data_IF_097150502795
#
_entry.id   IF_097150502795
#
_cell.length_a   1.000
_cell.length_b   1.000
_cell.length_c   1.000
_cell.angle_alpha   90.00
_cell.angle_beta   90.00
_cell.angle_gamma   90.00
#
_symmetry.space_group_name_H-M   'P 1'
#
loop_
_entity.id
_entity.type
_entity.pdbx_description
1 polymer ?
#
# COMPACT_ATOMS: atom_id res chain seq x y z
N UNK A 1 12.83 -1.04 15.03
CA UNK A 1 11.77 -0.39 15.41
C UNK A 1 11.90 0.79 14.39
N UNK A 2 11.15 1.22 13.08
CA UNK A 2 11.35 2.44 12.56
C UNK A 2 11.19 3.85 12.90
N UNK A 3 12.37 4.52 13.04
CA UNK A 3 11.76 6.26 13.79
C UNK A 3 10.67 6.78 13.47
N UNK A 4 9.92 7.36 13.60
CA UNK A 4 8.28 7.94 13.31
C UNK A 4 8.74 9.09 12.88
N UNK A 5 9.88 9.42 12.75
CA UNK A 5 10.42 10.76 12.02
C UNK A 5 10.67 10.63 10.53
N UNK A 6 11.19 9.86 9.64
CA UNK A 6 11.37 9.74 8.38
C UNK A 6 10.28 9.31 8.09
N UNK A 7 9.31 9.06 8.41
CA UNK A 7 8.12 9.15 7.37
C UNK A 7 7.59 10.56 7.30
N UNK A 8 8.00 11.43 8.30
CA UNK A 8 7.36 12.86 7.74
C UNK A 8 8.29 13.51 6.61
N UNK A 9 9.02 13.98 7.57
CA UNK A 9 10.34 14.55 6.76
C UNK A 9 10.80 14.04 5.02
N UNK A 10 10.66 12.71 4.66
CA UNK A 10 11.04 12.70 3.48
C UNK A 10 9.65 12.57 2.73
N UNK A 11 8.51 13.00 2.95
CA UNK A 11 7.00 13.28 2.40
C UNK A 11 6.68 14.35 1.97
N UNK A 12 7.18 15.42 2.62
CA UNK A 12 6.91 17.03 2.49
C UNK A 12 8.29 17.65 1.63
N UNK A 13 9.29 16.69 1.43
CA UNK A 13 10.48 17.74 1.07
C UNK A 13 10.41 16.96 -0.56
N UNK A 14 9.57 15.93 -1.29
CA UNK A 14 9.86 15.83 -2.57
C UNK A 14 8.92 16.84 -3.57
N UNK A 15 7.72 17.33 -3.11
CA UNK A 15 6.53 17.85 -4.06
C UNK A 15 6.30 18.98 -3.62
N UNK A 16 6.92 19.86 -3.12
CA UNK A 16 7.11 21.54 -3.52
C UNK A 16 7.24 21.72 -4.53
N UNK A 17 5.79 21.68 -5.35
CA UNK A 17 5.82 22.34 -6.71
C UNK A 17 5.76 24.02 -6.05
N UNK A 18 7.13 24.60 -7.33
CA UNK A 18 6.94 26.03 -7.68
C UNK A 18 5.45 26.47 -7.61
N UNK A 19 4.61 27.18 -7.24
CA UNK A 19 2.86 27.86 -7.95
C UNK A 19 3.38 28.07 -9.72
N UNK A 20 3.57 27.27 -10.60
CA UNK A 20 3.03 28.26 -11.38
C UNK A 20 1.72 28.71 -11.41
N UNK A 21 1.82 29.51 -11.85
CA UNK A 21 0.30 30.49 -12.05
C UNK A 21 -0.10 30.32 -13.44
N UNK A 22 -0.75 29.51 -13.48
CA UNK A 22 -1.40 29.43 -14.55
C UNK A 22 -2.70 30.36 -14.51
N UNK A 23 -2.73 31.21 -15.23
CA UNK A 23 -3.70 32.58 -15.42
C UNK A 23 -4.55 32.29 -16.63
N UNK A 24 -5.99 30.99 -15.40
CA UNK A 24 -6.99 30.66 -16.17
C UNK A 24 -8.44 31.12 -15.81
N UNK A 25 -9.00 32.72 -15.99
CA UNK A 25 -10.15 32.77 -16.32
C UNK A 25 -11.12 32.62 -15.51
N UNK A 26 -10.99 33.75 -14.71
CA UNK A 26 -12.40 33.87 -13.77
C UNK A 26 -13.75 34.69 -14.42
N UNK A 27 -14.71 33.25 -15.52
CA UNK A 27 -15.76 33.66 -15.38
C UNK A 27 -17.03 33.04 -15.74
N UNK A 28 -16.85 32.32 -14.44
CA UNK A 28 -18.26 31.74 -14.16
C UNK A 28 -19.12 31.76 -12.02
N UNK A 29 -18.80 33.09 -12.33
CA UNK A 29 -19.41 33.42 -10.54
C UNK A 29 -20.86 34.34 -10.63
N UNK A 30 -21.44 33.88 -11.29
CA UNK A 30 -22.77 35.15 -11.17
C UNK A 30 -24.15 34.40 -11.21
N UNK A 31 -24.47 33.24 -10.70
CA UNK A 31 -25.65 32.65 -10.27
C UNK A 31 -25.57 31.70 -8.97
N UNK A 32 -25.76 32.89 -8.39
CA UNK A 32 -25.95 32.29 -6.43
C UNK A 32 -27.36 32.33 -6.25
N UNK A 33 -27.65 31.11 -6.21
CA UNK A 33 -28.71 31.07 -5.89
C UNK A 33 -29.32 31.16 -4.43
N UNK A 34 -30.50 32.16 -4.25
CA UNK A 34 -30.89 33.04 -3.39
C UNK A 34 -30.86 31.91 -1.62
N UNK A 35 -30.33 32.27 -0.50
CA UNK A 35 -29.94 32.06 0.46
C UNK A 35 -31.43 32.02 1.43
N UNK A 36 -32.29 30.71 1.37
CA UNK A 36 -33.76 30.71 2.04
C UNK A 36 -33.65 31.84 3.30
N UNK A 37 -34.65 32.90 4.33
CA UNK A 37 -34.11 32.94 5.38
C UNK A 37 -34.53 32.02 6.36
N UNK A 38 -33.77 31.71 7.19
CA UNK A 38 -33.62 30.94 8.53
C UNK A 38 -35.21 31.43 9.06
N UNK A 39 -36.04 30.64 9.08
CA UNK A 39 -37.08 30.33 10.17
C UNK A 39 -36.41 29.47 11.22
N UNK A 40 -36.70 29.82 12.68
CA UNK A 40 -36.21 29.59 14.31
C UNK A 40 -36.99 27.99 14.12
N UNK A 41 -36.57 27.14 13.77
CA UNK A 41 -36.86 26.00 13.39
C UNK A 41 -36.20 25.21 14.51
N UNK A 42 -36.72 24.52 15.97
CA UNK A 42 -36.57 23.63 16.20
C UNK A 42 -35.20 23.09 15.89
N UNK A 43 -33.99 22.87 16.29
CA UNK A 43 -32.31 22.34 16.18
C UNK A 43 -32.61 21.03 16.88
N UNK A 44 -32.84 20.04 15.53
CA UNK A 44 -32.59 18.58 15.92
C UNK A 44 -30.97 18.69 16.04
N UNK A 45 -30.98 18.48 17.87
CA UNK A 45 -29.22 17.80 17.79
C UNK A 45 -28.92 16.78 16.77
N UNK A 46 -28.48 16.53 15.94
CA UNK A 46 -27.73 15.98 14.38
C UNK A 46 -26.57 14.92 15.56
N UNK A 47 -26.99 13.70 16.27
CA UNK A 47 -26.22 13.03 16.95
C UNK A 47 -25.70 12.38 16.02
N UNK A 48 -24.49 12.60 16.21
CA UNK A 48 -22.62 12.14 15.24
C UNK A 48 -22.79 10.54 15.30
N UNK A 49 -22.84 9.67 14.09
CA UNK A 49 -22.78 9.18 13.72
C UNK A 49 -21.43 8.26 13.31
N UNK A 50 -20.64 7.78 14.01
CA UNK A 50 -18.89 7.26 13.79
C UNK A 50 -19.35 6.10 12.58
N UNK A 51 -20.46 5.20 12.76
CA UNK A 51 -20.17 4.61 11.75
C UNK A 51 -20.19 4.98 10.35
N UNK A 52 -20.72 6.12 9.62
CA UNK A 52 -21.67 6.78 8.97
C UNK A 52 -19.50 7.30 8.31
N UNK A 53 -19.17 8.18 9.17
CA UNK A 53 -17.79 8.49 8.81
C UNK A 53 -16.70 7.70 8.58
N UNK A 54 -17.14 6.07 8.91
CA UNK A 54 -16.19 5.03 8.69
C UNK A 54 -16.43 4.88 7.14
N UNK A 55 -17.74 4.74 6.46
CA UNK A 55 -18.33 4.40 5.40
C UNK A 55 -17.82 5.38 4.60
N UNK A 56 -18.06 6.63 4.64
CA UNK A 56 -17.24 7.68 3.77
C UNK A 56 -16.07 8.05 3.58
N UNK A 57 -15.40 7.03 5.00
CA UNK A 57 -13.81 7.07 4.51
C UNK A 57 -13.27 6.21 3.34
N UNK A 58 -14.07 4.82 3.95
CA UNK A 58 -14.00 3.75 2.57
C UNK A 58 -14.52 4.42 1.45
N UNK A 59 -15.30 4.82 1.12
CA UNK A 59 -16.13 5.71 -0.50
C UNK A 59 -15.09 6.18 -0.62
N UNK A 60 -14.65 7.37 -0.08
CA UNK A 60 -13.46 8.17 -1.14
C UNK A 60 -12.30 7.23 -1.19
N UNK A 61 -12.06 6.61 -0.40
CA UNK A 61 -10.74 5.53 -0.69
C UNK A 61 -10.49 5.03 -1.38
N UNK A 62 -12.59 3.93 -1.66
CA UNK A 62 -12.74 3.16 -2.64
C UNK A 62 -12.88 3.89 -4.32
N UNK A 63 -13.10 5.06 -4.27
CA UNK A 63 -13.35 6.64 -5.39
C UNK A 63 -11.77 6.87 -6.04
N UNK A 64 -11.60 6.88 -5.07
CA UNK A 64 -9.47 7.20 -5.58
C UNK A 64 -8.79 5.76 -6.15
N UNK A 65 -8.97 4.78 -5.11
CA UNK A 65 -8.25 3.62 -5.68
C UNK A 65 -8.92 3.63 -7.38
N UNK A 66 -10.27 3.53 -7.82
CA UNK A 66 -10.60 2.94 -8.83
C UNK A 66 -10.43 4.11 -9.92
N UNK A 67 -10.61 5.27 -9.47
CA UNK A 67 -9.53 6.51 -10.58
C UNK A 67 -8.28 6.31 -10.56
N UNK A 68 -7.26 5.74 -9.73
CA UNK A 68 -6.27 5.32 -9.96
C UNK A 68 -6.05 4.05 -11.09
N UNK A 69 -6.92 3.07 -10.54
CA UNK A 69 -6.98 2.03 -11.84
C UNK A 69 -7.30 2.66 -13.05
N UNK A 70 -8.38 3.19 -13.36
CA UNK A 70 -8.90 4.07 -14.60
C UNK A 70 -7.54 4.18 -15.05
N UNK A 71 -6.59 5.23 -14.79
CA UNK A 71 -5.86 6.24 -14.96
C UNK A 71 -4.72 5.26 -15.47
N UNK A 72 -4.72 4.01 -14.38
CA UNK A 72 -3.60 3.39 -15.40
C UNK A 72 -3.69 1.92 -16.49
N UNK A 73 -4.95 2.00 -16.47
CA UNK A 73 -5.50 1.36 -18.23
C UNK A 73 -5.32 2.37 -19.32
N UNK A 74 -5.33 3.86 -18.69
CA UNK A 74 -5.66 4.51 -20.14
C UNK A 74 -4.19 4.39 -20.67
N UNK A 75 -3.40 4.36 -22.05
CA UNK A 75 -2.57 4.21 -22.57
C UNK A 75 -1.68 5.43 -22.82
N UNK A 76 -1.97 6.56 -21.84
CA UNK A 76 -0.88 7.97 -21.60
C UNK A 76 0.46 7.91 -21.43
N UNK A 77 1.00 8.34 -21.82
CA UNK A 77 2.44 8.96 -21.41
C UNK A 77 2.49 8.97 -19.74
N UNK A 78 1.49 10.18 -19.22
CA UNK A 78 1.73 10.36 -17.97
C UNK A 78 0.23 9.46 -16.53
N UNK A 79 -0.01 8.60 -18.08
CA UNK A 79 -1.02 7.70 -16.99
C UNK A 79 -0.84 6.87 -15.77
N UNK A 80 1.04 6.83 -15.79
CA UNK A 80 1.52 5.95 -14.48
C UNK A 80 1.85 7.37 -13.59
N UNK A 81 1.96 8.42 -13.49
CA UNK A 81 2.04 9.55 -12.61
C UNK A 81 0.54 9.64 -12.05
N UNK A 82 -0.65 10.08 -12.81
CA UNK A 82 -1.61 10.07 -12.24
C UNK A 82 -2.35 8.84 -11.54
N UNK A 83 -1.74 8.11 -11.82
CA UNK A 83 -2.57 7.24 -11.27
C UNK A 83 -1.52 6.57 -9.51
N UNK A 84 -0.31 7.00 -9.32
CA UNK A 84 0.11 6.97 -8.48
C UNK A 84 0.15 8.15 -7.65
N UNK A 85 -0.70 9.32 -7.98
CA UNK A 85 -1.42 10.32 -7.30
C UNK A 85 -2.13 10.25 -6.60
N UNK A 86 -3.44 9.15 -7.33
CA UNK A 86 -4.63 8.88 -6.90
C UNK A 86 -4.57 8.03 -5.63
N UNK A 87 -3.39 6.96 -5.80
CA UNK A 87 -3.24 5.93 -4.71
C UNK A 87 -2.31 6.18 -3.83
N UNK A 88 -1.83 7.41 -3.81
CA UNK A 88 -1.11 8.29 -2.48
C UNK A 88 -2.03 8.79 -1.74
N UNK A 89 -2.65 9.83 -2.70
CA UNK A 89 -3.84 10.55 -2.00
C UNK A 89 -4.92 9.39 -1.36
N UNK A 90 -5.26 8.03 -1.53
CA UNK A 90 -5.70 7.26 -0.82
C UNK A 90 -5.31 6.54 0.25
N UNK A 91 -3.84 6.60 0.13
CA UNK A 91 -2.62 5.85 1.12
C UNK A 91 -3.04 6.84 2.38
N UNK A 92 -3.07 8.24 1.96
CA UNK A 92 -3.12 9.43 2.96
C UNK A 92 -4.35 9.81 3.72
N UNK A 93 -5.66 9.13 3.46
CA UNK A 93 -6.65 9.48 3.95
C UNK A 93 -6.97 7.76 4.23
N UNK A 94 -6.16 6.69 4.06
CA UNK A 94 -6.31 5.54 5.04
C UNK A 94 -5.41 5.44 6.27
N UNK A 95 -4.57 6.47 5.94
CA UNK A 95 -3.41 6.84 7.15
C UNK A 95 -4.35 7.84 8.24
N UNK A 96 -5.22 8.74 7.81
CA UNK A 96 -6.09 9.35 8.90
C UNK A 96 -6.78 8.47 9.82
N UNK A 97 -7.24 7.36 9.19
CA UNK A 97 -8.11 6.14 9.82
C UNK A 97 -7.61 5.37 10.67
N UNK A 98 -6.27 5.45 10.63
CA UNK A 98 -4.86 3.95 11.02
C UNK A 98 -4.14 4.71 12.08
N UNK A 99 -4.21 6.10 11.92
CA UNK A 99 -2.80 7.17 12.73
C UNK A 99 -3.57 7.06 14.46
N UNK A 100 -2.65 7.00 14.60
CA UNK A 100 -2.47 7.24 16.33
C UNK A 100 -2.63 8.99 16.01
N UNK A 101 -3.24 9.49 15.86
CA UNK A 101 -3.33 10.81 15.75
C UNK A 101 -3.23 11.73 17.12
N UNK A 102 -2.19 12.33 17.23
CA UNK A 102 -1.50 13.29 18.72
C UNK A 102 -2.72 14.63 18.31
N UNK A 103 -3.50 14.31 19.77
CA UNK A 103 -3.72 15.85 20.57
C UNK A 103 -5.13 16.41 19.68
N UNK A 104 -6.15 15.85 19.01
CA UNK A 104 -7.78 15.95 19.04
C UNK A 104 -8.58 14.85 18.67
N UNK A 105 -8.94 14.45 19.64
CA UNK A 105 -10.65 13.57 19.94
C UNK A 105 -11.24 14.05 18.88
N UNK A 106 -11.10 13.13 17.64
CA UNK A 106 -12.20 12.84 17.21
C UNK A 106 -13.05 11.74 17.24
N UNK A 107 -14.02 12.14 18.15
CA UNK A 107 -15.05 10.93 18.78
C UNK A 107 -14.76 9.82 18.44
N UNK A 108 -15.42 9.71 16.44
CA UNK A 108 -15.47 8.50 16.06
C UNK A 108 -14.55 7.57 15.46
N UNK A 109 -12.85 7.86 16.00
CA UNK A 109 -11.78 7.51 15.70
C UNK A 109 -11.13 7.03 17.29
N UNK A 110 -12.12 7.04 18.33
CA UNK A 110 -11.68 6.98 19.47
C UNK A 110 -11.62 5.81 19.95
N UNK A 111 -12.86 5.26 19.38
CA UNK A 111 -13.11 3.17 19.88
C UNK A 111 -12.41 2.66 18.82
N UNK A 112 -11.79 3.32 17.88
CA UNK A 112 -10.68 1.93 16.79
C UNK A 112 -9.11 2.50 17.51
N UNK A 113 -8.79 3.37 18.06
CA UNK A 113 -7.95 4.10 18.19
C UNK A 113 -7.62 3.47 20.08
N UNK A 114 -8.77 3.02 20.82
CA UNK A 114 -8.61 2.11 21.67
C UNK A 114 -8.07 0.61 21.17
N UNK A 115 -8.50 -0.06 20.39
CA UNK A 115 -8.22 -1.30 19.72
C UNK A 115 -6.64 -1.26 18.94
N UNK A 116 -6.29 0.04 18.48
CA UNK A 116 -5.05 0.31 18.09
C UNK A 116 -4.02 0.55 19.11
N UNK A 117 -4.31 1.01 20.28
CA UNK A 117 -3.51 1.14 21.15
C UNK A 117 -2.75 -0.30 21.86
N UNK A 118 -4.49 -0.84 22.09
CA UNK A 118 -4.02 -3.02 22.48
C UNK A 118 -3.58 -3.13 21.65
N UNK A 119 -3.24 -3.20 20.27
CA UNK A 119 -2.58 -3.94 19.53
C UNK A 119 -0.88 -3.34 18.86
N UNK A 120 -0.98 -2.26 19.70
CA UNK A 120 0.56 -1.79 18.90
C UNK A 120 0.45 -0.86 17.87
N UNK A 121 -0.57 -0.38 17.55
CA UNK A 121 -0.62 0.54 15.91
C UNK A 121 -0.80 -0.59 15.19
N UNK A 122 -1.42 -1.52 15.47
CA UNK A 122 -1.18 -2.47 14.28
C UNK A 122 -3.17 -2.45 13.72
N UNK A 123 -3.39 -2.86 12.89
CA UNK A 123 -4.99 -3.05 12.54
C UNK A 123 -4.69 -5.18 12.36
N UNK A 124 -5.63 -5.17 13.08
CA UNK A 124 -6.26 -6.92 13.67
C UNK A 124 -7.35 -6.80 13.29
N UNK A 125 -8.07 -6.20 12.37
CA UNK A 125 -9.09 -6.69 12.05
C UNK A 125 -9.12 -6.99 10.31
N UNK A 126 -9.43 -7.84 9.98
CA UNK A 126 -9.52 -7.85 8.41
C UNK A 126 -11.11 -7.16 8.02
N UNK A 127 -11.12 -5.74 7.92
CA UNK A 127 -11.87 -4.93 7.04
C UNK A 127 -11.74 -4.83 5.72
N UNK A 128 -12.76 -4.41 4.39
CA UNK A 128 -12.69 -4.10 3.63
C UNK A 128 -11.90 -2.58 3.40
N UNK A 129 -12.22 -1.71 4.25
CA UNK A 129 -10.91 -0.94 4.30
C UNK A 129 -8.87 -1.56 4.56
N UNK A 130 -9.22 -2.18 5.57
CA UNK A 130 -7.80 -2.57 5.42
C UNK A 130 -7.32 -3.55 4.20
N UNK A 131 -8.65 -4.22 3.72
CA UNK A 131 -8.01 -5.22 2.05
C UNK A 131 -7.64 -3.69 0.71
N UNK A 132 -8.76 -3.25 1.02
CA UNK A 132 -8.52 -1.46 0.12
C UNK A 132 -7.33 -1.49 0.37
N UNK A 133 -6.92 -0.63 1.35
CA UNK A 133 -5.54 -0.09 1.49
C UNK A 133 -3.97 -0.99 1.38
N UNK A 134 -4.18 -2.23 1.68
CA UNK A 134 -3.49 -3.22 0.63
C UNK A 134 -2.99 -3.19 -0.57
N UNK A 135 -4.77 -3.29 -1.19
CA UNK A 135 -4.51 -3.58 -2.52
C UNK A 135 -4.30 -2.09 -3.14
N UNK A 136 -4.09 -0.69 -2.17
CA UNK A 136 -3.73 0.95 -3.30
C UNK A 136 -2.26 0.56 -2.83
N UNK A 137 -1.83 -0.09 -1.69
CA UNK A 137 -0.10 -0.14 -1.84
C UNK A 137 0.55 -1.05 -3.01
N UNK A 138 -0.10 -2.07 -2.75
CA UNK A 138 0.22 -2.95 -4.03
C UNK A 138 0.12 -2.09 -5.08
N UNK A 139 -0.78 -1.71 -5.64
CA UNK A 139 -1.52 -1.07 -7.00
C UNK A 139 0.05 0.36 -7.38
N UNK A 140 0.39 1.22 -6.21
CA UNK A 140 0.58 2.20 -5.96
C UNK A 140 2.66 1.51 -6.22
N UNK A 141 2.47 -0.15 -5.85
CA UNK A 141 4.14 -0.13 -6.19
C UNK A 141 4.57 -0.58 -7.12
N UNK A 142 3.61 -1.59 -7.43
CA UNK A 142 3.24 -1.70 -9.25
C UNK A 142 3.81 -0.67 -10.46
N UNK A 143 2.73 0.61 -9.79
CA UNK A 143 2.60 1.76 -10.93
C UNK A 143 4.36 2.33 -11.19
N UNK A 144 4.65 2.85 -9.22
CA UNK A 144 6.21 3.02 -9.33
C UNK A 144 7.51 2.67 -10.28
N UNK A 145 6.62 1.26 -10.87
CA UNK A 145 7.93 0.40 -11.35
C UNK A 145 7.98 0.71 -13.12
N UNK A 146 7.10 1.82 -13.31
CA UNK A 146 6.65 1.98 -14.60
C UNK A 146 7.20 3.14 -15.11
N UNK A 147 7.65 3.82 -16.50
CA UNK A 147 8.05 4.50 -17.09
C UNK A 147 6.87 5.76 -16.86
N UNK A 148 7.04 7.03 -16.32
CA UNK A 148 8.11 7.73 -16.36
C UNK A 148 8.45 7.68 -15.09
N UNK A 149 8.21 7.11 -14.06
CA UNK A 149 8.43 7.07 -12.64
C UNK A 149 9.66 6.31 -12.15
N UNK A 150 9.68 5.42 -12.61
CA UNK A 150 11.12 4.50 -12.36
C UNK A 150 11.88 4.36 -10.70
N UNK A 151 10.37 4.39 -9.32
CA UNK A 151 10.96 4.83 -8.00
C UNK A 151 11.07 3.28 -7.90
N UNK A 152 11.84 2.47 -8.10
CA UNK A 152 12.16 1.28 -7.47
C UNK A 152 12.55 1.04 -6.14
N UNK A 153 12.66 2.25 -5.51
CA UNK A 153 13.21 2.03 -3.85
C UNK A 153 12.04 2.37 -3.30
N UNK A 154 11.03 3.19 -3.78
CA UNK A 154 9.66 3.09 -3.39
C UNK A 154 9.01 2.48 -3.79
N UNK A 155 9.02 1.73 -4.60
CA UNK A 155 8.16 0.67 -5.03
C UNK A 155 8.47 -0.42 -4.38
N UNK A 156 9.75 -0.95 -4.07
CA UNK A 156 10.47 -1.53 -2.94
C UNK A 156 9.65 -1.66 -1.61
N UNK A 157 9.80 0.00 -0.87
CA UNK A 157 8.83 -0.16 0.21
C UNK A 157 7.59 -0.29 0.54
N UNK A 158 6.91 -0.02 -0.70
CA UNK A 158 5.11 -0.07 -0.80
C UNK A 158 4.86 -1.68 -0.85
N UNK A 159 5.74 -2.27 -1.58
CA UNK A 159 5.71 -3.99 -1.19
C UNK A 159 5.65 -4.44 0.27
N UNK A 160 7.01 -4.04 1.15
CA UNK A 160 7.38 -4.84 2.08
C UNK A 160 6.50 -4.16 2.96
N UNK A 161 6.06 -2.93 2.89
CA UNK A 161 4.75 -2.72 4.31
C UNK A 161 3.55 -3.33 3.92
N UNK A 162 3.18 -3.32 2.27
CA UNK A 162 1.94 -4.55 2.34
C UNK A 162 2.53 -5.81 2.73
N UNK A 163 3.18 -7.09 3.05
CA UNK A 163 3.83 -7.66 4.02
C UNK A 163 3.73 -7.45 5.06
N UNK A 164 4.26 -6.63 5.99
CA UNK A 164 3.90 -6.12 7.36
C UNK A 164 2.44 -6.37 7.87
N UNK A 165 1.80 -5.47 6.87
CA UNK A 165 0.19 -5.36 7.04
C UNK A 165 -0.11 -6.79 6.92
N UNK A 166 0.02 -7.45 6.10
CA UNK A 166 -0.43 -9.24 5.75
C UNK A 166 0.32 -9.83 7.15
N UNK A 167 1.06 -9.73 7.53
CA UNK A 167 1.78 -10.26 8.62
C UNK A 167 0.84 -11.47 9.83
N UNK A 168 -0.14 -10.38 10.50
CA UNK A 168 -1.13 -11.42 11.35
C UNK A 168 -2.16 -12.34 10.36
N UNK A 169 -2.20 -11.80 9.74
CA UNK A 169 -3.31 -12.99 9.09
C UNK A 169 -2.68 -14.47 7.44
N UNK A 170 -2.12 -14.50 7.38
CA UNK A 170 -1.05 -15.58 6.89
C UNK A 170 -0.44 -16.24 7.55
N UNK A 171 -0.55 -16.93 8.81
CA UNK A 171 0.16 -17.98 9.83
C UNK A 171 -0.62 -19.06 9.65
N UNK A 172 -2.28 -19.30 9.62
CA UNK A 172 -2.93 -20.08 9.53
C UNK A 172 -4.19 -19.78 8.96
N UNK A 173 -5.09 -21.20 8.86
CA UNK A 173 -6.63 -21.03 8.66
C UNK A 173 -7.06 -20.56 9.93
N UNK A 174 -8.16 -19.91 10.23
CA UNK A 174 -8.64 -19.68 11.62
C UNK A 174 -8.36 -18.61 12.39
N UNK A 175 -7.08 -18.71 12.22
CA UNK A 175 -6.38 -17.71 13.19
C UNK A 175 -5.44 -16.39 12.67
N UNK A 176 -5.82 -15.38 13.41
CA UNK A 176 -5.16 -13.78 13.38
C UNK A 176 -4.18 -13.93 14.69
N UNK A 177 -2.63 -14.00 14.56
CA UNK A 177 -1.34 -13.08 15.37
C UNK A 177 -2.06 -12.06 15.62
N UNK A 178 -1.84 -11.73 17.22
CA UNK A 178 -2.44 -10.52 17.45
C UNK A 178 -1.11 -9.88 18.68
N UNK A 179 -1.38 -8.34 19.38
CA UNK A 179 -0.55 -8.44 20.20
C UNK A 179 0.53 -7.58 19.50
N UNK A 180 1.42 -6.74 20.86
CA UNK A 180 3.05 -5.75 19.98
C UNK A 180 3.89 -7.02 19.25
N UNK A 181 3.98 -7.96 19.73
CA UNK A 181 4.89 -8.85 19.00
C UNK A 181 4.44 -10.10 17.37
N UNK A 182 2.99 -9.72 17.82
CA UNK A 182 2.17 -10.69 16.95
C UNK A 182 2.60 -12.19 17.66
N UNK A 183 2.59 -12.18 18.82
CA UNK A 183 3.22 -13.90 19.88
C UNK A 183 1.13 -14.04 20.06
N UNK A 184 0.56 -13.64 20.58
CA UNK A 184 -0.97 -13.75 20.57
C UNK A 184 -1.56 -14.25 19.68
N UNK A 185 -2.61 -15.62 20.10
CA UNK A 185 -3.31 -16.17 18.97
C UNK A 185 -4.95 -15.79 18.72
N UNK A 186 -4.98 -15.71 18.29
CA UNK A 186 -6.90 -15.09 18.20
C UNK A 186 -7.42 -16.32 16.70
N UNK A 187 -8.54 -17.12 17.74
CA UNK A 187 -8.84 -17.95 16.90
C UNK A 187 -10.71 -17.86 16.53
N UNK A 188 -11.20 -18.88 16.06
CA UNK A 188 -12.28 -18.50 15.18
C UNK A 188 -12.18 -17.22 13.84
N UNK A 189 -11.28 -17.27 13.25
CA UNK A 189 -11.41 -16.22 12.06
C UNK A 189 -11.99 -16.74 11.02
N UNK A 190 -12.43 -15.94 10.21
CA UNK A 190 -13.02 -16.69 8.61
C UNK A 190 -12.31 -17.26 7.54
N UNK A 191 -12.03 -18.36 7.73
CA UNK A 191 -10.95 -19.14 6.37
C UNK A 191 -10.60 -17.92 4.93
N UNK A 192 -11.74 -17.35 4.65
CA UNK A 192 -11.49 -16.37 3.88
C UNK A 192 -10.38 -14.94 4.09
N UNK A 193 -10.34 -14.93 5.48
CA UNK A 193 -9.39 -14.34 5.72
C UNK A 193 -8.01 -14.51 5.48
N UNK A 194 -7.34 -15.71 5.44
CA UNK A 194 -6.49 -16.38 5.45
C UNK A 194 -6.23 -16.54 3.92
N UNK A 195 -7.05 -17.03 3.05
CA UNK A 195 -7.60 -16.93 1.98
C UNK A 195 -6.76 -15.51 0.97
N UNK A 196 -7.80 -14.49 1.40
CA UNK A 196 -7.43 -13.37 0.63
C UNK A 196 -6.40 -12.97 1.33
N UNK A 197 -5.42 -13.21 2.47
CA UNK A 197 -4.46 -12.50 2.81
C UNK A 197 -2.93 -13.06 2.26
N UNK A 198 -3.24 -14.56 2.02
CA UNK A 198 -2.30 -15.33 1.04
C UNK A 198 -2.19 -14.68 -0.33
N UNK A 199 -3.31 -14.33 -0.70
CA UNK A 199 -3.58 -14.04 -2.27
C UNK A 199 -2.73 -12.69 -2.39
N UNK A 200 -2.84 -11.91 -1.19
CA UNK A 200 -1.99 -10.28 -1.00
C UNK A 200 -0.80 -10.82 -1.20
N UNK A 201 -0.69 -11.67 -0.29
CA UNK A 201 0.91 -12.20 0.25
C UNK A 201 2.02 -12.50 -1.06
N UNK A 202 1.42 -13.36 -2.09
CA UNK A 202 2.10 -13.57 -3.07
C UNK A 202 2.10 -12.34 -3.88
N UNK A 203 0.89 -11.03 -4.26
CA UNK A 203 1.27 -10.63 -5.00
C UNK A 203 2.45 -9.06 -5.02
N UNK A 204 2.54 -9.26 -3.15
CA UNK A 204 3.49 -8.55 -2.26
C UNK A 204 4.76 -9.06 -2.91
N UNK A 205 4.71 -10.32 -2.52
CA UNK A 205 6.32 -11.09 -3.11
C UNK A 205 6.67 -10.86 -4.39
N UNK A 206 6.03 -10.89 -5.61
CA UNK A 206 5.98 -10.58 -7.01
C UNK A 206 6.50 -9.27 -6.86
N UNK A 207 5.54 -8.37 -6.35
CA UNK A 207 5.89 -7.06 -6.52
C UNK A 207 7.39 -6.40 -6.13
N UNK A 208 7.90 -6.98 -5.08
CA UNK A 208 9.21 -6.80 -4.36
C UNK A 208 10.17 -7.55 -4.70
N UNK A 209 9.95 -9.19 -5.77
CA UNK A 209 10.79 -9.23 -6.39
C UNK A 209 10.79 -8.51 -7.81
N UNK A 210 10.35 -7.91 -7.99
CA UNK A 210 10.27 -7.36 -9.55
C UNK A 210 11.42 -5.98 -9.05
N UNK A 211 10.73 -4.77 -8.39
CA UNK A 211 11.50 -3.84 -7.67
C UNK A 211 13.16 -4.23 -7.30
N UNK A 212 13.48 -5.26 -6.52
CA UNK A 212 14.50 -5.70 -6.57
C UNK A 212 15.29 -6.36 -7.80
N UNK A 213 14.37 -6.58 -8.36
CA UNK A 213 15.60 -6.90 -9.76
C UNK A 213 16.09 -4.93 -10.48
N UNK A 214 15.35 -4.55 -10.54
CA UNK A 214 15.45 -3.18 -10.88
C UNK A 214 16.20 -2.65 -9.96
N UNK A 215 16.98 -2.86 -8.98
CA UNK A 215 17.47 -2.34 -8.09
C UNK A 215 19.28 -3.11 -7.90
N UNK A 216 19.35 -3.89 -8.46
CA UNK A 216 20.35 -4.74 -8.74
C UNK A 216 20.44 -6.12 -7.86
N UNK A 217 19.48 -6.31 -6.68
CA UNK A 217 19.34 -7.02 -5.86
C UNK A 217 18.74 -8.11 -5.85
N UNK A 218 19.33 -9.00 -6.98
CA UNK A 218 19.39 -10.21 -7.84
C UNK A 218 18.99 -11.53 -6.88
N UNK A 219 19.61 -11.21 -5.37
CA UNK A 219 19.90 -13.12 -4.18
C UNK A 219 18.25 -12.74 -3.97
N UNK A 220 18.01 -11.57 -3.26
CA UNK A 220 16.77 -11.15 -2.75
C UNK A 220 15.17 -11.26 -3.75
N UNK A 221 15.26 -11.04 -4.54
CA UNK A 221 14.17 -11.00 -5.99
C UNK A 221 14.21 -12.37 -6.11
N UNK A 222 15.10 -13.54 -6.44
CA UNK A 222 14.76 -14.54 -5.75
C UNK A 222 13.89 -15.63 -5.37
N UNK A 223 14.68 -15.04 -3.73
CA UNK A 223 14.03 -15.57 -2.49
C UNK A 223 12.39 -14.70 -2.54
N UNK A 224 12.41 -13.63 -2.95
CA UNK A 224 10.60 -13.08 -2.90
C UNK A 224 10.11 -13.90 -3.74
N UNK A 225 10.42 -14.35 -5.17
CA UNK A 225 9.74 -14.64 -6.12
C UNK A 225 9.13 -16.39 -5.24
N UNK A 226 10.84 -17.28 -4.51
CA UNK A 226 10.20 -18.39 -4.25
C UNK A 226 8.72 -18.01 -3.21
N UNK A 227 9.19 -17.10 -2.59
CA UNK A 227 8.02 -16.97 -1.54
C UNK A 227 7.00 -16.38 -1.73
N UNK A 228 6.68 -15.76 -3.44
CA UNK A 228 4.98 -15.76 -3.86
C UNK A 228 4.83 -17.19 -4.18
N UNK A 229 5.67 -18.33 -4.59
CA UNK A 229 4.99 -19.79 -5.24
C UNK A 229 5.13 -20.76 -4.25
N UNK A 230 6.01 -20.25 -2.70
CA UNK A 230 5.20 -20.80 -1.66
C UNK A 230 3.76 -20.46 -0.90
N UNK A 231 3.80 -18.92 -0.88
CA UNK A 231 2.13 -18.77 -0.89
C UNK A 231 1.16 -19.17 -1.76
N UNK A 232 1.07 -18.80 -3.15
CA UNK A 232 0.36 -19.71 -4.14
C UNK A 232 0.26 -21.09 -3.80
N UNK A 233 1.22 -21.73 -3.51
CA UNK A 233 0.94 -23.40 -3.26
C UNK A 233 0.64 -23.39 -1.98
N UNK A 234 -0.11 -22.76 -1.15
CA UNK A 234 -0.06 -22.85 0.23
C UNK A 234 -1.77 -23.12 -0.02
N UNK A 235 -2.75 -22.21 -1.23
CA UNK A 235 -3.41 -22.36 -0.99
C UNK A 235 -3.97 -23.29 -2.01
N UNK A 236 -3.14 -23.65 -3.49
CA UNK A 236 -3.46 -24.57 -4.36
C UNK A 236 -2.37 -25.56 -4.80
N UNK A 237 -2.23 -26.69 -3.73
CA UNK A 237 -1.14 -27.39 -3.26
C UNK A 237 -1.11 -28.31 -4.56
N UNK A 238 -1.87 -28.60 -5.33
CA UNK A 238 -1.96 -29.36 -6.35
C UNK A 238 -1.81 -28.82 -8.50
N UNK A 239 -1.98 -27.40 -8.22
CA UNK A 239 -1.57 -26.12 -8.97
C UNK A 239 -0.08 -26.21 -9.42
N UNK A 240 0.02 -26.17 -10.69
CA UNK A 240 1.29 -25.66 -11.20
C UNK A 240 1.73 -24.35 -11.01
N UNK A 241 3.16 -24.38 -10.93
CA UNK A 241 3.56 -23.20 -10.64
C UNK A 241 3.32 -21.78 -11.82
N UNK A 242 2.90 -20.72 -11.21
CA UNK A 242 2.61 -19.64 -12.50
C UNK A 242 3.51 -19.45 -12.85
N UNK A 243 4.08 -19.74 -14.40
CA UNK A 243 5.03 -19.67 -15.67
C UNK A 243 5.36 -18.16 -15.58
N UNK A 244 4.57 -17.11 -15.32
CA UNK A 244 5.03 -15.83 -14.89
C UNK A 244 5.78 -15.47 -14.03
N UNK A 245 6.03 -16.27 -12.90
CA UNK A 245 6.85 -16.00 -11.74
C UNK A 245 7.90 -17.21 -12.29
N UNK A 246 7.90 -18.16 -12.51
CA UNK A 246 9.10 -19.18 -13.00
C UNK A 246 9.67 -18.82 -13.82
N UNK A 247 9.17 -17.65 -14.91
CA UNK A 247 10.31 -16.66 -16.00
C UNK A 247 11.24 -15.75 -14.91
N UNK A 248 10.60 -14.74 -14.38
CA UNK A 248 10.91 -13.72 -13.33
C UNK A 248 12.01 -14.31 -12.66
N UNK A 249 11.75 -15.78 -11.98
CA UNK A 249 12.60 -16.44 -11.25
C UNK A 249 14.29 -16.73 -11.74
N UNK A 250 14.53 -17.19 -13.26
CA UNK A 250 15.00 -17.62 -14.14
C UNK A 250 15.92 -16.59 -14.68
N UNK A 251 15.23 -15.33 -14.65
CA UNK A 251 15.57 -13.73 -14.79
C UNK A 251 16.68 -13.39 -13.88
N UNK A 252 16.20 -13.99 -13.07
CA UNK A 252 17.04 -13.24 -11.76
C UNK A 252 18.11 -13.89 -11.59
N UNK A 253 17.87 -15.25 -11.48
CA UNK A 253 19.17 -15.81 -11.34
C UNK A 253 20.11 -15.60 -12.38
N UNK A 254 19.38 -15.48 -13.33
CA UNK A 254 20.47 -15.28 -14.45
C UNK A 254 21.50 -14.05 -14.18
N UNK A 255 20.75 -12.85 -13.86
CA UNK A 255 21.31 -11.39 -13.50
C UNK A 255 22.36 -11.70 -12.35
N UNK A 256 21.96 -12.80 -11.43
CA UNK A 256 22.75 -12.68 -9.88
C UNK A 256 24.02 -13.49 -10.75
N UNK A 257 23.55 -14.78 -11.41
CA UNK A 257 25.45 -15.05 -11.99
C UNK A 257 26.19 -14.50 -12.37
N UNK A 258 25.70 -13.10 -13.72
CA UNK A 258 26.47 -12.76 -14.40
C UNK A 258 27.06 -11.23 -13.48
N UNK A 259 26.10 -10.84 -12.60
CA UNK A 259 26.69 -10.01 -11.15
C UNK A 259 28.19 -10.77 -10.71
N UNK A 260 27.80 -11.86 -9.78
CA UNK A 260 29.39 -12.49 -9.61
C UNK A 260 30.10 -12.78 -10.64
N UNK A 261 29.96 -12.93 -11.73
CA UNK A 261 31.07 -13.42 -13.04
C UNK A 261 31.62 -11.80 -13.23
N UNK A 262 31.01 -10.92 -13.23
CA UNK A 262 31.84 -9.19 -13.26
C UNK A 262 32.19 -9.58 -11.37
N UNK A 263 32.02 -8.78 -10.64
CA UNK A 263 32.57 -9.07 -9.19
C UNK A 263 34.09 -10.02 -9.10
N UNK A 264 34.26 -10.64 -9.83
CA UNK A 264 35.47 -12.28 -9.76
C UNK A 264 36.44 -11.43 -10.71
N UNK A 265 36.11 -11.04 -11.88
CA UNK A 265 36.75 -10.35 -13.34
C UNK A 265 37.53 -8.88 -12.29
N UNK A 266 37.12 -8.10 -11.87
CA UNK A 266 36.86 -6.82 -11.25
C UNK A 266 38.03 -6.95 -9.98
N UNK A 267 37.69 -8.29 -9.16
CA UNK A 267 38.97 -8.81 -7.74
C UNK A 267 40.36 -9.50 -8.52
N UNK A 268 40.16 -9.48 -9.95
CA UNK A 268 41.33 -9.83 -10.61
C UNK A 268 42.12 -9.18 -10.97
N UNK A 269 41.77 -7.94 -12.08
CA UNK A 269 42.28 -6.80 -11.96
C UNK A 269 42.87 -6.22 -10.98
N UNK A 270 42.28 -6.11 -10.08
CA UNK A 270 42.98 -5.45 -8.69
C UNK A 270 44.13 -5.96 -8.28
N UNK A 271 44.80 -7.23 -8.65
CA UNK A 271 46.11 -8.00 -8.33
C UNK A 271 47.16 -7.85 -8.94
N UNK A 272 46.81 -7.40 -10.12
CA UNK A 272 48.17 -6.91 -11.44
C UNK A 272 48.59 -5.50 -11.36
N UNK A 273 47.86 -4.19 -10.35
CA UNK A 273 48.80 -3.50 -9.94
C UNK A 273 49.48 -3.58 -8.41
#
# INVERSE_FOLDING_TARGET
GMNKTHYRDFYLLRYEYPAEEDDVNQSAAENLIPVPSTSTGHRREHTYDASKAWDMLYHIVSVLKEEGNKRLKENLAHSPLLAAQYYDKALKYCAAGFMEYPQTTLDFVSSHQKLLAKSSGRILRWSALLKTFISIRLNLSMTLLKEPLNDFIDAREQAELSLEELKPFCKSKGVVLTGRKLKKIREGEPEQTFIDAKKFQAKAYFRLGCAQIQLGDYSEAVQSFQECLAATRELHPDEKPDNAVMRQILEATRLMRNQKKRRRKSSEGDKII
#
